data_IF_797196997789
#
_entry.id   IF_797196997789
#
_cell.length_a   1.000
_cell.length_b   1.000
_cell.length_c   1.000
_cell.angle_alpha   90.00
_cell.angle_beta   90.00
_cell.angle_gamma   90.00
#
_symmetry.space_group_name_H-M   'P 1'
#
loop_
_entity.id
_entity.type
_entity.pdbx_description
1 polymer ?
#
# COMPACT_ATOMS: atom_id res chain seq x y z
N UNK A 1 37.98 52.74 -22.52
CA UNK A 1 36.60 52.49 -20.98
C UNK A 1 35.77 51.58 -20.99
N UNK A 2 36.31 50.24 -20.52
CA UNK A 2 35.36 49.18 -21.04
C UNK A 2 34.57 48.90 -19.50
N UNK A 3 33.24 49.28 -19.36
CA UNK A 3 31.97 49.09 -17.99
C UNK A 3 31.66 47.55 -18.39
N UNK A 4 32.47 46.59 -17.75
CA UNK A 4 32.40 45.33 -17.20
C UNK A 4 31.37 45.50 -16.24
N UNK A 5 30.43 44.78 -16.52
CA UNK A 5 28.63 44.62 -15.91
C UNK A 5 28.53 43.12 -15.49
N UNK A 6 28.45 43.07 -14.01
CA UNK A 6 28.68 42.17 -13.52
C UNK A 6 27.60 41.71 -12.90
N UNK A 7 26.75 40.80 -13.52
CA UNK A 7 25.91 39.73 -13.51
C UNK A 7 25.67 39.36 -12.27
N UNK A 8 24.97 39.56 -10.98
CA UNK A 8 24.70 38.76 -9.72
C UNK A 8 23.88 37.78 -10.39
N UNK A 9 24.46 36.42 -10.26
CA UNK A 9 23.69 35.44 -10.19
C UNK A 9 23.29 35.14 -8.95
N UNK A 10 21.91 35.56 -8.29
CA UNK A 10 21.34 34.81 -7.14
C UNK A 10 21.23 33.19 -7.46
N UNK A 11 21.71 32.39 -6.85
CA UNK A 11 21.46 31.02 -7.08
C UNK A 11 20.79 30.99 -5.76
N UNK A 12 19.16 30.88 -5.58
CA UNK A 12 18.47 30.47 -4.99
C UNK A 12 18.71 28.49 -5.14
N UNK A 13 19.38 28.67 -3.63
CA UNK A 13 19.42 26.87 -3.31
C UNK A 13 18.41 26.91 -2.62
N UNK A 14 17.30 25.93 -3.76
CA UNK A 14 16.00 25.49 -3.80
C UNK A 14 16.62 24.59 -2.90
N UNK A 15 16.59 24.20 -1.76
CA UNK A 15 17.03 23.12 -0.77
C UNK A 15 16.06 22.06 -1.04
N UNK A 16 16.54 21.32 -2.29
CA UNK A 16 15.54 20.28 -2.76
C UNK A 16 15.36 18.63 -1.41
N UNK A 17 14.04 18.98 -0.48
CA UNK A 17 14.17 17.67 0.03
C UNK A 17 14.91 16.19 -0.53
N UNK A 18 16.08 16.07 -0.24
CA UNK A 18 16.82 14.92 -0.58
C UNK A 18 16.25 13.88 -0.52
N UNK A 19 15.84 12.55 -1.10
CA UNK A 19 15.79 11.35 -0.92
C UNK A 19 17.06 10.42 -0.87
N UNK A 20 17.62 9.43 -0.13
CA UNK A 20 18.88 9.39 0.13
C UNK A 20 18.56 7.33 -0.45
N UNK A 21 19.40 6.52 -0.99
CA UNK A 21 19.20 5.49 -1.10
C UNK A 21 19.49 4.69 -0.26
N UNK A 22 18.74 3.92 0.47
CA UNK A 22 19.14 3.12 1.91
C UNK A 22 19.15 1.25 1.69
N UNK A 23 18.71 0.58 0.50
CA UNK A 23 19.31 -0.43 -0.09
C UNK A 23 18.94 -0.20 -1.46
N UNK A 24 20.36 -0.70 -2.29
CA UNK A 24 20.54 -0.43 -3.93
C UNK A 24 19.97 -2.14 -4.26
N UNK A 25 19.22 -2.48 -4.30
CA UNK A 25 18.60 -3.72 -4.89
C UNK A 25 17.65 -3.68 -6.17
N UNK A 26 17.94 -5.39 -6.86
CA UNK A 26 17.09 -4.64 -8.62
C UNK A 26 16.46 -6.00 -8.56
N UNK A 27 15.78 -6.59 -7.83
CA UNK A 27 14.78 -7.59 -8.09
C UNK A 27 12.97 -6.92 -8.12
N UNK A 28 12.48 -7.45 -9.15
CA UNK A 28 11.54 -6.89 -9.38
C UNK A 28 10.38 -7.45 -8.27
N UNK A 29 9.39 -6.85 -7.23
CA UNK A 29 8.73 -6.88 -6.18
C UNK A 29 7.25 -6.95 -7.08
N UNK A 30 6.54 -8.39 -6.64
CA UNK A 30 5.30 -8.79 -7.42
C UNK A 30 4.26 -8.05 -6.10
N UNK A 31 4.40 -8.53 -4.34
CA UNK A 31 3.46 -8.11 -3.24
C UNK A 31 4.87 -7.50 -2.26
N UNK A 32 3.91 -6.56 -1.64
CA UNK A 32 4.69 -5.56 -0.53
C UNK A 32 3.48 -5.59 0.23
N UNK A 33 4.41 -5.26 1.87
CA UNK A 33 3.94 -4.90 2.56
C UNK A 33 4.60 -4.17 3.66
N UNK A 34 4.40 -2.94 4.18
CA UNK A 34 5.11 -2.24 5.50
C UNK A 34 4.67 -2.16 6.85
N UNK A 35 5.78 -1.90 7.98
CA UNK A 35 4.87 -1.28 9.26
C UNK A 35 6.38 -0.06 9.60
N UNK A 36 6.30 0.43 10.73
CA UNK A 36 6.99 1.64 10.98
C UNK A 36 8.62 1.32 10.93
N UNK A 37 8.92 -0.02 11.34
CA UNK A 37 10.35 -0.92 11.53
C UNK A 37 10.29 -1.85 10.29
N UNK A 38 9.59 -2.16 9.58
CA UNK A 38 9.69 -3.40 8.86
C UNK A 38 9.33 -3.72 7.47
N UNK A 39 9.97 -4.08 6.21
CA UNK A 39 9.46 -4.32 5.00
C UNK A 39 9.43 -5.60 4.84
N UNK A 40 8.09 -6.40 4.07
CA UNK A 40 8.04 -7.31 3.86
C UNK A 40 8.06 -7.28 2.29
N UNK A 41 8.52 -7.96 1.42
CA UNK A 41 7.93 -8.25 0.21
C UNK A 41 8.83 -9.46 -0.44
N UNK A 42 7.48 -10.27 -1.54
CA UNK A 42 7.66 -10.85 -2.43
C UNK A 42 8.36 -10.67 -3.73
N UNK A 43 9.66 -11.07 -4.26
CA UNK A 43 10.20 -10.88 -5.51
C UNK A 43 10.01 -11.59 -6.81
N UNK A 44 8.67 -12.81 -6.55
CA UNK A 44 8.52 -13.56 -7.21
C UNK A 44 9.12 -15.32 -7.25
N UNK A 45 9.68 -15.15 -6.34
CA UNK A 45 10.82 -16.48 -5.70
C UNK A 45 10.70 -16.19 -4.28
N UNK A 46 11.15 -15.46 -3.78
CA UNK A 46 11.62 -15.37 -1.89
C UNK A 46 10.40 -14.35 -1.51
N UNK A 47 9.75 -14.59 -0.19
CA UNK A 47 9.03 -14.14 0.48
C UNK A 47 10.37 -13.45 1.61
N UNK A 48 10.81 -12.05 1.77
CA UNK A 48 11.80 -11.77 2.27
C UNK A 48 11.26 -10.51 4.02
N UNK A 49 11.59 -10.55 4.50
CA UNK A 49 11.49 -9.63 5.61
C UNK A 49 12.82 -9.15 6.08
N UNK A 50 12.99 -7.76 6.29
CA UNK A 50 13.93 -6.92 6.30
C UNK A 50 13.57 -6.32 7.11
N UNK A 51 14.05 -6.04 8.30
CA UNK A 51 14.21 -4.72 9.45
C UNK A 51 14.73 -3.33 9.55
N UNK A 52 14.40 -2.45 9.21
CA UNK A 52 14.92 -0.82 9.57
C UNK A 52 15.17 -0.80 10.70
N UNK A 53 16.44 -0.02 10.81
CA UNK A 53 16.75 1.09 9.66
C UNK A 53 17.93 -0.01 8.71
N UNK A 54 18.46 -0.96 9.52
CA UNK A 54 19.65 -1.86 8.68
C UNK A 54 19.44 -2.45 7.52
N UNK A 55 18.39 -2.96 7.12
CA UNK A 55 17.42 -3.46 6.12
C UNK A 55 18.30 -5.07 6.34
N UNK A 56 18.83 -5.59 6.94
CA UNK A 56 18.82 -6.73 7.78
C UNK A 56 17.65 -7.78 7.38
N UNK A 57 17.93 -8.80 6.36
CA UNK A 57 16.83 -9.81 5.96
C UNK A 57 17.14 -10.93 7.59
N UNK A 58 15.38 -10.64 8.45
CA UNK A 58 15.28 -11.24 9.49
C UNK A 58 13.88 -12.67 8.74
N UNK A 59 13.27 -12.91 8.26
CA UNK A 59 13.35 -13.80 7.14
C UNK A 59 13.24 -14.12 5.71
N UNK A 60 13.53 -15.54 5.38
CA UNK A 60 13.62 -15.74 3.90
C UNK A 60 12.64 -17.11 3.56
N UNK A 61 12.23 -17.38 2.86
CA UNK A 61 11.46 -18.19 2.77
C UNK A 61 11.18 -18.63 0.98
N UNK A 62 11.29 -19.34 0.60
CA UNK A 62 11.39 -19.72 -1.24
C UNK A 62 9.50 -20.71 -1.25
N UNK A 63 8.81 -19.63 -2.01
CA UNK A 63 7.57 -20.23 -2.50
C UNK A 63 7.74 -20.86 -3.98
N UNK A 64 6.14 -21.21 -3.88
CA UNK A 64 6.48 -21.72 -5.67
C UNK A 64 6.35 -20.10 -6.55
N UNK A 65 6.50 -19.53 -7.73
CA UNK A 65 6.09 -18.13 -7.91
C UNK A 65 5.19 -18.11 -8.40
N UNK A 66 4.31 -18.77 -8.72
CA UNK A 66 2.83 -19.05 -9.49
C UNK A 66 1.64 -19.13 -7.95
N UNK A 67 2.51 -19.80 -6.70
CA UNK A 67 1.43 -19.87 -5.29
C UNK A 67 1.10 -18.72 -4.61
N UNK A 68 1.54 -17.51 -4.05
CA UNK A 68 1.42 -16.53 -3.52
C UNK A 68 0.78 -15.49 -4.27
N UNK A 69 -0.30 -14.91 -3.36
CA UNK A 69 -1.19 -14.10 -4.07
C UNK A 69 -1.22 -12.74 -3.50
N UNK A 70 -1.07 -12.69 -2.54
CA UNK A 70 -1.20 -11.49 -1.53
C UNK A 70 -0.30 -11.71 -0.31
N UNK A 71 0.69 -10.31 0.44
CA UNK A 71 1.29 -10.30 1.55
C UNK A 71 0.60 -9.59 2.37
N UNK A 72 0.49 -9.31 3.70
CA UNK A 72 0.57 -8.59 4.56
C UNK A 72 1.43 -8.42 5.80
N UNK A 73 2.32 -7.34 6.49
CA UNK A 73 2.96 -7.77 7.70
C UNK A 73 1.89 -7.46 8.49
N UNK A 74 1.63 -8.05 10.21
CA UNK A 74 1.27 -8.11 10.73
C UNK A 74 1.96 -8.28 12.32
N UNK A 75 2.74 -7.12 12.85
CA UNK A 75 3.71 -6.81 14.16
C UNK A 75 4.41 -8.04 14.17
N UNK A 76 4.51 -9.51 14.56
CA UNK A 76 5.64 -10.12 14.71
C UNK A 76 5.06 -11.63 13.14
N UNK A 77 4.47 -11.44 12.95
CA UNK A 77 4.10 -12.76 11.61
C UNK A 77 3.35 -11.81 10.57
N UNK A 78 3.94 -12.64 9.27
CA UNK A 78 3.36 -12.38 8.18
C UNK A 78 2.62 -12.68 7.48
N UNK A 79 1.09 -12.22 6.99
CA UNK A 79 0.34 -12.82 6.24
C UNK A 79 -0.03 -13.33 5.37
N UNK A 80 -0.13 -14.85 5.04
CA UNK A 80 0.31 -15.10 2.97
C UNK A 80 -0.78 -15.30 2.71
N UNK A 81 -0.84 -14.77 1.20
CA UNK A 81 -2.38 -15.85 0.67
C UNK A 81 -2.43 -16.13 -0.30
N UNK A 82 -2.59 -17.61 -0.34
CA UNK A 82 -2.50 -18.67 -1.66
C UNK A 82 -3.44 -18.65 -2.60
N UNK A 83 -3.05 -18.64 -4.17
CA UNK A 83 -3.84 -19.40 -5.45
C UNK A 83 -4.76 -20.23 -5.12
N UNK A 84 -4.77 -21.16 -4.21
CA UNK A 84 -5.43 -22.38 -3.73
C UNK A 84 -6.51 -22.03 -2.92
N UNK A 85 -6.51 -20.79 -2.53
CA UNK A 85 -7.13 -20.22 -1.38
C UNK A 85 -7.19 -20.51 0.27
N UNK A 86 -5.76 -20.98 0.31
CA UNK A 86 -5.14 -21.00 1.35
C UNK A 86 -4.78 -19.24 2.13
N UNK A 87 -4.85 -19.13 3.43
CA UNK A 87 -3.93 -17.74 4.08
C UNK A 87 -3.30 -19.12 4.90
N UNK A 88 -2.03 -18.15 5.58
CA UNK A 88 -1.24 -18.98 6.45
C UNK A 88 -0.32 -17.64 7.67
N UNK A 89 -0.47 -17.78 8.70
CA UNK A 89 0.39 -16.84 9.52
C UNK A 89 1.65 -17.65 9.18
N UNK A 90 2.79 -16.69 9.00
CA UNK A 90 4.21 -17.35 9.24
C UNK A 90 4.67 -16.23 10.22
N UNK A 91 5.58 -17.13 10.95
CA UNK A 91 5.80 -16.26 12.38
C UNK A 91 7.34 -16.00 12.00
N UNK A 92 8.22 -15.11 12.58
CA UNK A 92 9.69 -14.90 12.63
C UNK A 92 10.47 -16.01 12.56
N UNK A 93 9.94 -17.10 13.17
CA UNK A 93 11.03 -18.41 13.06
C UNK A 93 10.57 -19.17 12.76
N UNK A 94 10.07 -19.15 11.37
CA UNK A 94 9.58 -19.77 9.81
C UNK A 94 8.47 -20.91 10.21
N UNK A 95 7.64 -20.84 11.31
CA UNK A 95 6.76 -21.48 11.99
C UNK A 95 5.68 -21.38 11.13
N UNK A 96 4.37 -21.90 10.52
CA UNK A 96 3.42 -21.86 9.64
C UNK A 96 2.24 -21.88 10.33
N UNK A 97 1.30 -21.43 10.23
CA UNK A 97 -0.27 -21.75 10.78
C UNK A 97 -1.30 -21.48 10.16
N UNK A 98 -1.88 -22.55 9.04
CA UNK A 98 -3.35 -22.46 8.29
C UNK A 98 -4.00 -21.43 9.34
N UNK A 99 -4.41 -20.34 8.75
CA UNK A 99 -5.49 -19.55 8.99
C UNK A 99 -6.76 -19.13 8.22
N UNK A 100 -6.66 -19.87 7.28
CA UNK A 100 -8.02 -19.97 6.05
C UNK A 100 -7.29 -21.63 5.38
N UNK A 101 -8.67 -21.98 5.52
CA UNK A 101 -8.48 -23.70 5.10
C UNK A 101 -9.64 -23.81 3.77
N UNK A 102 -9.44 -23.78 2.90
CA UNK A 102 -10.54 -23.76 1.77
C UNK A 102 -11.47 -25.02 2.42
N UNK A 103 -10.95 -26.41 2.83
CA UNK A 103 -11.12 -27.22 2.78
C UNK A 103 -12.70 -26.97 4.05
N UNK A 104 -12.67 -26.16 4.71
CA UNK A 104 -13.16 -25.29 6.10
C UNK A 104 -14.44 -24.70 5.83
N UNK A 105 -13.92 -23.31 4.98
CA UNK A 105 -14.57 -22.68 4.03
C UNK A 105 -15.53 -22.55 3.02
N UNK A 106 -15.18 -23.64 1.94
CA UNK A 106 -15.19 -24.20 0.78
C UNK A 106 -15.01 -22.74 -0.60
N UNK A 107 -13.95 -22.42 -0.10
CA UNK A 107 -13.68 -21.20 -0.86
C UNK A 107 -11.85 -21.94 -1.63
N UNK A 108 -12.36 -22.10 -2.89
CA UNK A 108 -10.87 -22.95 -3.29
C UNK A 108 -10.69 -21.88 -4.51
N UNK A 109 -10.81 -20.37 -4.64
CA UNK A 109 -10.27 -19.43 -5.30
C UNK A 109 -9.09 -18.69 -4.28
N UNK A 110 -8.38 -17.87 -5.50
CA UNK A 110 -6.91 -17.14 -5.19
C UNK A 110 -7.01 -16.38 -3.56
N UNK A 111 -6.61 -15.94 -2.59
CA UNK A 111 -6.94 -14.74 -1.38
C UNK A 111 -6.36 -13.79 -2.40
N UNK A 112 -7.10 -12.63 -3.17
CA UNK A 112 -6.57 -11.78 -3.63
C UNK A 112 -6.57 -10.59 -3.04
N UNK A 113 -6.69 -10.51 -1.80
CA UNK A 113 -6.38 -8.95 -0.75
C UNK A 113 -6.56 -10.09 0.89
N UNK A 114 -5.33 -9.18 1.15
CA UNK A 114 -5.50 -9.20 2.87
C UNK A 114 -5.55 -7.74 3.43
N UNK A 115 -6.59 -7.56 4.59
CA UNK A 115 -6.54 -6.11 5.55
C UNK A 115 -6.37 -6.71 6.84
N UNK A 116 -5.44 -6.07 7.60
CA UNK A 116 -5.86 -5.85 9.00
C UNK A 116 -6.38 -4.69 10.15
N UNK A 117 -6.92 -4.92 10.93
CA UNK A 117 -7.11 -4.57 11.95
C UNK A 117 -7.19 -5.55 13.60
N UNK A 118 -6.04 -4.66 14.58
CA UNK A 118 -5.64 -5.39 15.38
C UNK A 118 -5.75 -6.33 15.31
N UNK A 119 -6.69 -7.38 15.69
CA UNK A 119 -6.69 -9.17 15.67
C UNK A 119 -8.07 -9.72 14.50
N UNK A 120 -7.93 -8.89 14.09
CA UNK A 120 -8.96 -9.45 12.65
C UNK A 120 -8.12 -8.92 11.30
N UNK A 121 -8.43 -9.97 10.83
CA UNK A 121 -7.43 -10.31 9.34
C UNK A 121 -9.36 -10.20 7.97
N UNK A 122 -9.00 -9.65 7.08
CA UNK A 122 -10.04 -9.58 6.16
C UNK A 122 -9.38 -10.05 5.10
N UNK A 123 -10.23 -11.08 4.05
CA UNK A 123 -9.52 -11.85 3.25
C UNK A 123 -10.39 -11.55 1.86
N UNK A 124 -10.23 -11.23 1.37
CA UNK A 124 -10.97 -10.99 -0.48
C UNK A 124 -10.13 -12.80 -0.94
N UNK A 125 -11.34 -13.43 -1.34
CA UNK A 125 -11.38 -14.60 -2.14
C UNK A 125 -11.85 -14.70 -3.40
N UNK A 126 -10.94 -14.93 -4.25
CA UNK A 126 -11.66 -14.64 -5.81
C UNK A 126 -12.07 -12.94 -5.61
N UNK A 127 -13.37 -12.76 -6.56
CA UNK A 127 -13.72 -11.29 -6.65
C UNK A 127 -14.78 -11.29 -5.84
N UNK A 128 -15.32 -12.28 -5.27
CA UNK A 128 -17.12 -11.91 -4.98
C UNK A 128 -16.59 -12.64 -3.33
N UNK A 129 -15.87 -12.88 -2.57
CA UNK A 129 -16.21 -13.58 -0.99
C UNK A 129 -15.57 -12.54 -0.20
N UNK A 130 -15.43 -12.32 0.98
CA UNK A 130 -15.13 -11.84 2.03
C UNK A 130 -15.50 -12.72 3.29
N UNK A 131 -13.98 -12.58 3.76
CA UNK A 131 -13.57 -13.49 4.99
C UNK A 131 -13.17 -12.97 6.24
N UNK A 132 -14.03 -12.84 6.91
CA UNK A 132 -13.51 -11.52 8.51
C UNK A 132 -13.17 -12.67 9.18
N UNK A 133 -11.73 -13.12 9.56
CA UNK A 133 -11.22 -13.98 10.74
C UNK A 133 -10.47 -13.28 11.61
N UNK A 134 -11.35 -13.18 12.97
CA UNK A 134 -11.12 -13.23 14.39
C UNK A 134 -10.03 -14.09 15.19
N UNK A 135 -8.63 -13.47 14.79
CA UNK A 135 -7.35 -14.37 15.37
C UNK A 135 -7.32 -14.48 17.23
N UNK A 136 -8.24 -14.13 17.83
CA UNK A 136 -8.51 -14.07 19.77
C UNK A 136 -9.41 -15.48 19.76
N UNK A 137 -10.47 -15.79 18.37
CA UNK A 137 -11.13 -16.36 18.87
C UNK A 137 -10.92 -17.25 17.83
N UNK A 138 -10.66 -17.70 16.52
CA UNK A 138 -10.31 -18.48 15.74
C UNK A 138 -11.74 -18.58 14.87
N UNK A 139 -12.44 -17.48 15.35
CA UNK A 139 -13.64 -17.68 14.02
C UNK A 139 -13.89 -16.64 13.03
N UNK A 140 -14.33 -17.44 11.77
CA UNK A 140 -14.86 -16.65 10.65
C UNK A 140 -15.72 -15.96 9.97
N UNK A 141 -16.43 -15.16 9.90
CA UNK A 141 -17.46 -14.60 9.23
C UNK A 141 -17.61 -14.60 7.54
N UNK A 142 -18.67 -15.03 6.84
CA UNK A 142 -18.47 -15.04 5.45
C UNK A 142 -19.65 -13.96 4.76
N UNK A 143 -19.30 -13.07 4.02
CA UNK A 143 -20.13 -12.73 3.03
C UNK A 143 -19.48 -12.58 1.49
N UNK A 144 -21.05 -12.39 1.13
CA UNK A 144 -20.80 -12.23 -0.58
C UNK A 144 -20.56 -10.64 -0.67
N UNK A 145 -19.25 -10.21 -1.52
CA UNK A 145 -19.65 -8.90 -2.57
C UNK A 145 -20.32 -9.33 -3.96
N UNK A 146 -21.66 -8.61 -3.45
CA UNK A 146 -22.72 -8.88 -4.58
C UNK A 146 -22.12 -8.27 -6.15
N UNK A 147 -21.07 -7.47 -6.34
CA UNK A 147 -20.10 -6.85 -6.97
C UNK A 147 -19.39 -8.00 -8.16
N UNK A 148 -19.57 -8.00 -9.24
CA UNK A 148 -19.21 -8.90 -10.69
C UNK A 148 -17.37 -8.32 -10.99
N UNK A 149 -17.01 -7.19 -9.97
CA UNK A 149 -15.91 -6.70 -10.68
C UNK A 149 -15.09 -7.14 -9.23
N UNK A 150 -13.88 -7.85 -9.85
CA UNK A 150 -12.31 -7.63 -9.78
C UNK A 150 -12.24 -6.55 -8.04
N UNK A 151 -11.77 -6.68 -6.92
CA UNK A 151 -11.37 -5.86 -5.73
C UNK A 151 -9.82 -6.36 -6.50
N UNK A 152 -9.36 -5.17 -6.10
CA UNK A 152 -7.67 -4.42 -6.62
C UNK A 152 -6.82 -3.88 -5.55
N UNK A 153 -7.96 -3.45 -4.57
CA UNK A 153 -7.03 -3.17 -3.34
C UNK A 153 -8.15 -2.92 -1.98
N UNK A 154 -7.18 -3.45 -1.02
CA UNK A 154 -8.65 -3.32 0.05
C UNK A 154 -7.83 -3.11 1.60
N UNK A 155 -8.11 -2.08 2.60
CA UNK A 155 -7.33 -1.74 3.93
C UNK A 155 -8.44 -1.75 4.71
N UNK A 156 -8.57 -1.81 6.04
CA UNK A 156 -9.06 -1.18 7.16
C UNK A 156 -8.23 0.16 7.45
N UNK A 157 -9.24 0.77 7.60
CA UNK A 157 -9.40 2.18 8.06
C UNK A 157 -10.49 2.31 8.89
N UNK A 158 -10.16 2.93 10.51
CA UNK A 158 -10.94 2.72 11.43
C UNK A 158 -12.41 1.57 11.92
N UNK A 159 -11.56 0.57 11.84
CA UNK A 159 -12.39 -0.64 11.99
C UNK A 159 -13.07 -1.35 10.93
N UNK A 160 -13.50 -0.09 9.78
CA UNK A 160 -13.77 -0.33 8.48
C UNK A 160 -12.94 -1.14 7.25
N UNK A 161 -13.83 -1.99 6.80
CA UNK A 161 -13.30 -2.59 5.72
C UNK A 161 -13.47 -1.67 4.42
N UNK A 162 -12.76 -1.19 3.83
CA UNK A 162 -12.97 -0.40 2.46
C UNK A 162 -12.04 -0.90 1.44
N UNK A 163 -12.39 -1.13 0.35
CA UNK A 163 -12.07 -1.81 -1.05
C UNK A 163 -12.22 -1.00 -2.14
N UNK A 164 -11.70 -1.10 -2.95
CA UNK A 164 -11.61 -0.61 -4.35
C UNK A 164 -11.67 -1.84 -5.80
N UNK A 165 -12.80 -1.49 -6.43
CA UNK A 165 -12.96 -2.69 -7.34
C UNK A 165 -12.53 -1.85 -9.00
N UNK A 166 -11.97 -2.52 -9.52
CA UNK A 166 -12.07 -2.86 -10.91
C UNK A 166 -12.32 -1.79 -11.83
N UNK A 167 -14.22 -2.09 -11.17
CA UNK A 167 -15.11 -1.08 -12.34
C UNK A 167 -15.17 0.75 -11.55
N UNK A 168 -14.59 0.84 -10.75
CA UNK A 168 -14.02 2.19 -10.38
C UNK A 168 -14.98 2.81 -9.30
N UNK A 169 -15.43 1.48 -8.65
CA UNK A 169 -16.41 1.57 -7.44
C UNK A 169 -15.57 1.46 -6.17
N UNK A 170 -16.11 2.80 -5.09
CA UNK A 170 -15.30 2.27 -3.80
C UNK A 170 -16.58 1.94 -2.79
N UNK A 171 -16.07 0.44 -2.12
CA UNK A 171 -16.90 0.45 -1.17
C UNK A 171 -17.01 0.06 0.27
N UNK A 172 -17.51 -0.02 1.00
CA UNK A 172 -17.37 -0.08 2.39
C UNK A 172 -18.28 -1.28 3.05
N UNK A 173 -17.02 -2.33 3.75
CA UNK A 173 -18.29 -3.38 4.60
C UNK A 173 -17.85 -3.04 5.89
N UNK A 174 -18.80 -3.33 7.00
CA UNK A 174 -18.80 -2.99 8.26
C UNK A 174 -18.28 -4.83 8.56
N UNK A 175 -18.08 -4.73 9.48
CA UNK A 175 -16.94 -6.31 9.48
C UNK A 175 -17.99 -7.11 11.01
N UNK A 176 -18.58 -6.06 11.51
CA UNK A 176 -19.61 -6.40 12.71
C UNK A 176 -21.01 -7.55 12.12
N UNK A 177 -21.30 -6.60 10.94
CA UNK A 177 -22.83 -7.03 10.38
C UNK A 177 -22.60 -7.54 9.24
N UNK A 178 -21.25 -7.26 8.46
CA UNK A 178 -21.11 -7.99 7.28
C UNK A 178 -22.16 -6.65 6.21
N UNK A 179 -22.66 -5.34 6.57
CA UNK A 179 -22.96 -4.97 5.77
C UNK A 179 -22.28 -4.09 4.72
N UNK A 180 -22.62 -4.27 3.10
CA UNK A 180 -21.69 -3.56 2.42
C UNK A 180 -22.94 -2.85 2.50
N UNK A 181 -21.94 -1.46 1.18
CA UNK A 181 -22.10 -0.38 0.82
C UNK A 181 -21.44 0.14 0.04
N UNK A 182 -21.70 0.73 -1.31
CA UNK A 182 -21.26 1.52 -2.38
C UNK A 182 -20.73 2.93 -1.59
N UNK A 183 -20.11 3.37 -2.13
CA UNK A 183 -19.75 4.99 -1.34
C UNK A 183 -19.68 5.74 -2.49
N UNK A 184 -19.28 5.01 -3.93
CA UNK A 184 -19.02 5.98 -5.01
C UNK A 184 -18.50 5.56 -6.30
N UNK A 185 -18.48 5.78 -6.96
CA UNK A 185 -17.80 5.78 -8.72
C UNK A 185 -16.70 6.69 -9.08
N UNK A 186 -15.35 6.31 -9.38
CA UNK A 186 -14.46 7.32 -9.57
C UNK A 186 -14.52 7.51 -11.05
N UNK A 187 -14.23 8.65 -11.79
CA UNK A 187 -13.89 9.01 -13.41
C UNK A 187 -13.19 7.66 -14.04
N UNK A 188 -12.16 8.11 -13.21
CA UNK A 188 -11.20 6.35 -13.55
C UNK A 188 -10.68 5.47 -12.66
N UNK A 189 -9.80 4.84 -12.63
CA UNK A 189 -9.17 3.47 -12.25
C UNK A 189 -8.61 3.79 -10.74
N UNK A 190 -9.34 3.17 -9.59
CA UNK A 190 -8.61 3.37 -8.73
C UNK A 190 -7.37 2.73 -8.44
N UNK A 191 -6.10 3.33 -7.51
CA UNK A 191 -5.07 2.36 -7.83
C UNK A 191 -4.42 2.52 -6.30
N UNK A 192 -5.05 3.49 -5.70
CA UNK A 192 -4.05 3.50 -3.57
C UNK A 192 -5.77 4.62 -2.67
N UNK A 193 -5.55 4.06 -1.84
CA UNK A 193 -6.43 5.28 -1.06
C UNK A 193 -6.16 5.35 0.32
N UNK A 194 -6.74 6.33 0.89
CA UNK A 194 -6.39 6.58 2.17
C UNK A 194 -7.46 7.40 3.23
N UNK A 195 -7.30 7.85 4.25
CA UNK A 195 -8.49 8.65 4.77
C UNK A 195 -8.22 10.32 5.36
N UNK A 196 -9.08 11.10 4.98
CA UNK A 196 -8.72 12.37 5.30
C UNK A 196 -9.85 12.63 6.32
N UNK A 197 -9.64 12.99 7.35
CA UNK A 197 -11.04 13.66 8.52
C UNK A 197 -11.70 12.45 8.48
N UNK A 198 -11.77 10.92 8.37
CA UNK A 198 -12.26 9.78 8.06
C UNK A 198 -13.14 9.74 7.10
N UNK A 199 -12.44 10.41 5.43
CA UNK A 199 -13.60 10.35 4.32
C UNK A 199 -12.54 9.45 3.38
N UNK A 200 -13.04 8.89 2.48
CA UNK A 200 -11.54 8.52 1.55
C UNK A 200 -11.47 9.44 0.99
N UNK A 201 -10.35 9.39 0.45
CA UNK A 201 -9.43 10.07 -0.87
C UNK A 201 -8.82 8.82 -1.41
N UNK A 202 -8.93 9.54 -2.46
CA UNK A 202 -8.39 7.98 -3.98
C UNK A 202 -7.61 8.22 -4.99
N UNK A 203 -6.65 7.44 -4.88
CA UNK A 203 -5.18 7.86 -5.91
C UNK A 203 -5.87 7.26 -7.44
N UNK A 204 -6.38 7.95 -8.63
CA UNK A 204 -6.16 7.03 -10.04
C UNK A 204 -4.86 6.61 -10.91
N UNK A 205 -5.56 5.97 -11.51
CA UNK A 205 -4.19 5.58 -12.47
C UNK A 205 -3.88 6.86 -13.26
N UNK A 206 -4.83 7.94 -13.71
CA UNK A 206 -4.56 8.69 -14.77
C UNK A 206 -3.97 10.09 -13.84
N UNK A 207 -3.07 9.66 -12.54
CA UNK A 207 -2.99 10.71 -11.85
C UNK A 207 -3.35 12.01 -10.73
N UNK A 208 -4.35 11.73 -10.95
CA UNK A 208 -5.19 12.45 -10.59
C UNK A 208 -5.70 11.87 -9.05
N UNK A 209 -6.03 12.43 -7.92
CA UNK A 209 -6.78 12.25 -6.76
C UNK A 209 -8.45 12.46 -6.83
N UNK A 210 -9.16 11.75 -5.90
CA UNK A 210 -10.55 12.38 -6.33
C UNK A 210 -10.62 11.70 -4.14
N UNK A 211 -11.61 13.12 -4.01
CA UNK A 211 -11.94 13.38 -2.62
C UNK A 211 -13.37 14.24 -3.28
N UNK A 212 -14.50 13.98 -2.12
CA UNK A 212 -15.44 14.39 -2.21
C UNK A 212 -16.31 14.78 -3.40
N UNK A 213 -16.14 13.97 -4.42
CA UNK A 213 -17.14 14.25 -5.76
C UNK A 213 -16.16 15.43 -6.48
N UNK A 214 -14.76 15.62 -5.86
CA UNK A 214 -13.80 16.64 -6.66
C UNK A 214 -12.56 15.74 -7.57
N UNK A 215 -12.02 16.64 -8.22
CA UNK A 215 -10.70 15.94 -9.02
C UNK A 215 -9.79 16.45 -8.77
N UNK A 216 -8.60 16.14 -8.37
CA UNK A 216 -7.56 16.83 -8.38
C UNK A 216 -6.23 16.68 -9.26
N UNK A 217 -5.71 17.28 -9.86
CA UNK A 217 -4.41 17.20 -10.80
C UNK A 217 -3.34 17.14 -9.72
N UNK A 218 -2.57 15.77 -9.66
CA UNK A 218 -1.63 16.02 -8.69
C UNK A 218 -0.43 14.95 -9.67
N UNK A 219 -0.03 14.21 -10.29
CA UNK A 219 0.76 13.65 -11.63
C UNK A 219 0.06 13.44 -12.71
N UNK A 220 1.18 13.23 -13.62
CA UNK A 220 0.92 12.83 -14.96
C UNK A 220 1.46 11.40 -15.27
N UNK A 221 1.54 10.70 -13.95
CA UNK A 221 1.75 9.25 -13.95
C UNK A 221 0.67 8.38 -12.73
N UNK A 222 0.23 7.41 -12.75
CA UNK A 222 -0.48 6.61 -12.33
C UNK A 222 -0.30 7.04 -10.36
N UNK A 223 -1.74 6.88 -9.72
CA UNK A 223 -1.42 7.54 -8.08
C UNK A 223 -0.99 5.86 -7.22
N UNK A 224 0.31 5.35 -7.51
CA UNK A 224 0.23 4.08 -6.58
C UNK A 224 0.25 3.69 -5.66
N UNK A 225 0.54 5.13 -4.73
CA UNK A 225 0.42 5.56 -3.09
C UNK A 225 -0.36 6.61 -2.63
N UNK A 226 -1.30 6.40 -1.76
CA UNK A 226 -1.50 7.76 -0.85
C UNK A 226 -0.87 7.34 0.73
N UNK A 227 -0.48 8.02 1.35
CA UNK A 227 -0.25 8.42 2.67
C UNK A 227 -0.33 9.82 3.39
N UNK A 228 -2.14 9.24 4.24
CA UNK A 228 -2.13 10.57 4.84
C UNK A 228 -1.67 10.26 6.33
N UNK A 229 -0.57 11.32 6.95
CA UNK A 229 0.50 11.60 7.86
C UNK A 229 -0.03 13.10 8.78
N UNK A 230 -0.45 13.37 9.72
CA UNK A 230 -0.08 14.31 9.92
C UNK A 230 -1.67 15.71 9.13
N UNK A 231 -0.76 16.91 9.19
CA UNK A 231 -1.75 17.41 8.32
C UNK A 231 -0.98 17.81 7.03
N UNK A 232 -0.62 16.56 6.48
CA UNK A 232 -0.61 16.45 4.59
C UNK A 232 -0.67 15.25 4.43
N UNK A 233 -0.93 15.47 3.36
CA UNK A 233 -1.09 14.37 2.07
C UNK A 233 -0.20 13.94 1.47
N UNK A 234 0.50 12.23 0.97
CA UNK A 234 1.69 12.09 0.17
C UNK A 234 1.25 11.26 -0.98
N UNK A 235 1.65 11.41 -1.84
CA UNK A 235 1.46 10.86 -3.31
C UNK A 235 2.32 10.58 -3.44
N UNK A 236 2.52 9.30 -3.86
CA UNK A 236 3.66 8.49 -4.61
C UNK A 236 3.07 7.79 -6.19
N UNK A 237 4.13 8.35 -7.29
CA UNK A 237 3.42 7.54 -8.65
C UNK A 237 4.49 6.50 -9.41
N UNK A 238 3.65 6.24 -10.33
CA UNK A 238 4.76 5.10 -11.49
C UNK A 238 5.66 5.76 -11.93
N UNK A 239 6.32 6.72 -11.44
CA UNK A 239 7.14 7.49 -12.05
C UNK A 239 8.80 7.71 -11.16
N UNK A 240 8.42 7.72 -9.88
CA UNK A 240 8.85 7.62 -8.76
C UNK A 240 8.99 9.15 -8.24
N UNK A 241 7.79 9.79 -8.30
CA UNK A 241 7.85 10.97 -8.01
C UNK A 241 7.06 10.97 -6.46
N UNK A 242 7.24 11.97 -5.99
CA UNK A 242 6.29 12.06 -4.78
C UNK A 242 5.92 13.69 -4.67
N UNK A 243 4.57 13.92 -4.05
CA UNK A 243 3.77 14.76 -4.07
C UNK A 243 3.43 14.92 -2.44
N UNK A 244 3.57 16.60 -2.06
CA UNK A 244 2.91 16.40 -0.60
C UNK A 244 1.76 17.51 -0.75
N UNK A 245 1.34 17.49 -0.35
CA UNK A 245 -0.06 18.65 -0.20
C UNK A 245 -0.48 18.60 1.44
N UNK A 246 -1.54 19.83 1.37
CA UNK A 246 -2.18 19.80 2.76
C UNK A 246 -3.25 19.04 2.57
N UNK A 247 -4.24 18.79 3.74
CA UNK A 247 -5.65 18.02 3.73
C UNK A 247 -6.40 18.93 2.67
N UNK A 248 -6.16 20.21 2.59
CA UNK A 248 -6.60 20.97 1.72
C UNK A 248 -6.74 21.27 0.11
N UNK A 249 -5.50 20.05 -0.33
CA UNK A 249 -5.44 20.10 -1.71
C UNK A 249 -4.31 21.37 -2.30
N UNK A 250 -3.76 21.87 -1.19
CA UNK A 250 -2.68 22.92 -1.76
C UNK A 250 -1.38 22.22 -1.53
N UNK A 251 -0.31 22.60 -2.67
CA UNK A 251 0.66 21.96 -3.10
C UNK A 251 1.52 22.25 -2.23
N UNK A 252 2.44 21.53 -1.49
CA UNK A 252 3.72 22.05 -0.99
C UNK A 252 4.98 21.74 -0.75
N UNK A 253 5.01 20.29 -1.87
CA UNK A 253 6.82 19.79 -1.84
C UNK A 253 6.15 18.91 -2.91
N UNK A 254 7.33 19.10 -3.56
CA UNK A 254 7.78 17.84 -5.02
C UNK A 254 9.37 16.97 -4.65
N UNK A 255 9.10 15.75 -4.51
CA UNK A 255 10.31 15.06 -4.17
C UNK A 255 10.75 14.02 -5.44
N UNK A 256 11.94 13.48 -5.54
CA UNK A 256 12.05 12.57 -7.18
C UNK A 256 12.90 11.13 -6.10
N UNK A 257 12.42 10.27 -5.71
CA UNK A 257 13.25 9.03 -5.80
C UNK A 257 14.31 8.83 -6.92
N UNK A 258 14.05 7.91 -7.92
CA UNK A 258 14.18 7.55 -9.29
C UNK A 258 13.10 7.19 -10.18
N UNK A 259 13.37 6.52 -11.27
CA UNK A 259 12.60 6.50 -12.79
C UNK A 259 11.56 5.24 -12.15
N UNK A 260 11.50 4.83 -11.08
CA UNK A 260 10.54 3.33 -11.45
C UNK A 260 9.15 3.45 -10.09
N UNK A 261 8.20 2.49 -10.14
CA UNK A 261 7.12 2.91 -9.96
C UNK A 261 7.10 2.58 -7.90
N UNK A 262 6.31 3.24 -7.41
CA UNK A 262 6.55 3.57 -5.91
C UNK A 262 5.25 1.98 -5.62
N UNK A 263 6.01 1.03 -5.07
CA UNK A 263 5.28 -0.05 -4.20
C UNK A 263 4.71 0.65 -2.99
N UNK A 264 5.71 0.91 -2.24
CA UNK A 264 5.09 1.17 -0.68
C UNK A 264 5.26 3.15 -0.46
N UNK A 265 5.13 3.22 0.81
CA UNK A 265 4.97 4.83 1.38
C UNK A 265 4.72 4.28 2.78
N UNK A 266 6.10 4.48 3.54
CA UNK A 266 5.48 4.92 5.19
C UNK A 266 6.22 5.61 6.09
N UNK A 267 5.97 6.18 7.42
CA UNK A 267 6.89 7.07 7.77
C UNK A 267 7.57 6.07 9.03
N UNK A 268 9.03 6.06 8.94
CA UNK A 268 9.61 5.41 9.79
C UNK A 268 10.73 6.38 11.06
N UNK A 269 10.23 6.46 12.10
CA UNK A 269 10.96 7.22 13.41
C UNK A 269 12.09 7.77 12.85
N UNK A 270 13.21 6.72 12.47
CA UNK A 270 14.71 7.25 12.67
C UNK A 270 14.57 7.74 11.15
N UNK A 271 14.38 7.33 9.74
CA UNK A 271 14.48 7.25 8.19
C UNK A 271 13.70 8.21 7.81
N UNK A 272 12.46 8.90 8.35
CA UNK A 272 11.49 9.50 8.10
C UNK A 272 10.17 9.07 7.23
N UNK A 273 10.01 9.59 5.90
CA UNK A 273 9.47 9.17 4.44
C UNK A 273 10.24 7.76 3.98
N UNK A 274 9.92 6.71 4.28
CA UNK A 274 10.72 5.59 3.67
C UNK A 274 9.79 5.34 2.41
N UNK A 275 10.82 5.01 1.36
CA UNK A 275 9.84 4.45 -0.21
C UNK A 275 10.70 3.39 -0.53
N UNK A 276 9.60 2.25 -1.06
CA UNK A 276 9.96 1.40 -1.76
C UNK A 276 9.40 1.20 -3.07
N UNK A 277 10.22 0.59 -4.02
CA UNK A 277 10.31 0.87 -5.52
C UNK A 277 10.08 -0.34 -6.26
N UNK A 278 9.74 -0.35 -7.24
CA UNK A 278 9.08 -2.04 -7.95
C UNK A 278 10.14 -2.71 -7.97
N UNK A 279 11.45 -2.10 -8.56
CA UNK A 279 12.93 -3.24 -8.36
C UNK A 279 13.55 -3.28 -7.03
N UNK A 280 12.61 -2.91 -5.79
CA UNK A 280 12.97 -3.49 -4.47
C UNK A 280 14.11 -2.20 -4.01
N UNK A 281 14.59 -1.33 -4.50
CA UNK A 281 15.39 -0.18 -3.94
C UNK A 281 14.28 0.24 -3.04
N UNK A 282 15.34 1.08 -1.98
CA UNK A 282 14.59 1.90 -0.65
C UNK A 282 15.06 2.85 -0.64
N UNK A 283 14.52 3.88 -0.36
CA UNK A 283 14.59 5.34 -0.02
C UNK A 283 14.15 5.46 1.27
N UNK A 284 14.96 6.16 1.92
CA UNK A 284 14.48 7.56 2.88
C UNK A 284 14.77 9.07 2.50
N UNK A 285 13.11 9.66 2.02
CA UNK A 285 12.99 11.51 2.26
C UNK A 285 13.03 11.86 3.31
N UNK A 286 13.68 12.81 3.25
CA UNK A 286 13.14 14.44 4.51
C UNK A 286 11.85 14.83 3.84
N UNK A 287 10.94 14.65 4.71
CA UNK A 287 9.45 15.40 4.67
C UNK A 287 9.75 16.99 5.42
N UNK A 288 10.25 17.99 4.54
CA UNK A 288 10.25 19.03 5.41
C UNK A 288 8.91 20.20 5.27
#
# INVERSE_FOLDING_TARGET
MIKIIFIICFFFSFSFAECKIVQNTSNDIVFTSSSEDKIVYYDGKKLLLKSLPSLKTTLDKEYDPRSLTSVILSENEIIAGFKNGFAYSIYLNGYEEAIINPNKTSLYKPVSSIAKFKDKLAFVIGNESVVIYDKINKIYKKTNIDNSSKVMFSKFMNDIFYFACYDRSFYELDTLNLKLKKLFKTPSLITSFDLINNKPVVGLINGNAYFEGKTYEISKGALTKILVSGDSMIFGDDKGDIYIYDLNFKFKNKMKTSSDTIRDMFIDKNLGLVVLLWDSRVYSCKIN
#
